data_IF_562265169887
#
_entry.id   IF_562265169887
#
_cell.length_a   1.000
_cell.length_b   1.000
_cell.length_c   1.000
_cell.angle_alpha   90.00
_cell.angle_beta   90.00
_cell.angle_gamma   90.00
#
_symmetry.space_group_name_H-M   'P 1'
#
loop_
_entity.id
_entity.type
_entity.pdbx_description
1 polymer ?
#
# COMPACT_ATOMS: atom_id res chain seq x y z
N UNK A 1 -19.24 -42.94 7.39
CA UNK A 1 -18.85 -41.35 7.66
C UNK A 1 -17.61 -41.35 6.69
N UNK A 2 -18.21 -41.01 5.55
CA UNK A 2 -17.04 -40.21 4.50
C UNK A 2 -16.38 -39.31 4.26
N UNK A 3 -15.08 -38.46 3.92
CA UNK A 3 -14.50 -37.82 4.21
C UNK A 3 -14.58 -37.19 2.49
N UNK A 4 -14.89 -36.18 2.70
CA UNK A 4 -14.91 -35.10 0.89
C UNK A 4 -13.71 -35.19 0.45
N UNK A 5 -13.63 -36.29 -0.74
CA UNK A 5 -12.53 -36.23 -1.60
C UNK A 5 -12.48 -34.71 -2.71
N UNK A 6 -12.00 -33.22 -2.10
CA UNK A 6 -11.76 -32.64 -2.81
C UNK A 6 -10.72 -32.21 -2.91
N UNK A 7 -9.47 -32.94 -3.50
CA UNK A 7 -8.40 -33.04 -4.00
C UNK A 7 -7.99 -33.08 -5.96
N UNK A 8 -8.93 -33.77 -6.25
CA UNK A 8 -9.16 -34.29 -7.83
C UNK A 8 -9.49 -33.20 -8.62
N UNK A 9 -9.70 -32.40 -8.32
CA UNK A 9 -11.01 -30.87 -8.81
C UNK A 9 -9.94 -30.05 -9.57
N UNK A 10 -8.67 -29.86 -9.05
CA UNK A 10 -8.06 -29.15 -9.38
C UNK A 10 -6.75 -29.61 -10.69
N UNK A 11 -6.43 -30.57 -10.70
CA UNK A 11 -5.77 -31.03 -11.99
C UNK A 11 -6.40 -31.16 -13.16
N UNK A 12 -7.90 -31.16 -13.25
CA UNK A 12 -8.53 -31.27 -14.47
C UNK A 12 -8.61 -29.42 -14.82
N UNK A 13 -8.46 -28.88 -14.79
CA UNK A 13 -8.53 -27.47 -15.19
C UNK A 13 -6.88 -27.07 -15.75
N UNK A 14 -5.65 -27.85 -15.58
CA UNK A 14 -4.62 -27.51 -15.92
C UNK A 14 -4.27 -27.56 -17.16
N UNK A 15 -3.43 -27.35 -18.50
CA UNK A 15 -3.63 -27.91 -19.27
C UNK A 15 -2.98 -29.15 -19.90
N UNK A 16 -2.74 -29.94 -21.08
CA UNK A 16 -3.00 -30.99 -20.80
C UNK A 16 -1.00 -31.86 -20.55
N UNK A 17 -0.24 -30.93 -20.76
CA UNK A 17 1.30 -30.87 -20.60
C UNK A 17 1.74 -30.83 -19.18
N UNK A 18 0.46 -29.59 -18.12
CA UNK A 18 0.81 -29.84 -15.95
C UNK A 18 -0.24 -30.63 -15.94
N UNK A 19 -1.18 -31.56 -16.41
CA UNK A 19 -2.20 -32.30 -16.17
C UNK A 19 -1.41 -33.31 -15.68
N UNK A 20 -1.79 -34.11 -14.07
CA UNK A 20 -0.84 -35.18 -13.38
C UNK A 20 -1.39 -36.15 -14.51
N UNK A 21 -0.30 -36.75 -15.10
CA UNK A 21 -0.57 -37.93 -15.33
C UNK A 21 -0.80 -39.43 -14.42
N UNK A 22 -1.61 -40.60 -14.33
CA UNK A 22 -1.50 -41.72 -13.92
C UNK A 22 -0.90 -42.85 -13.92
N UNK A 23 0.09 -42.90 -14.96
CA UNK A 23 0.77 -43.86 -15.33
C UNK A 23 1.88 -43.70 -15.90
N UNK A 24 3.10 -44.00 -15.48
CA UNK A 24 4.61 -43.83 -15.67
C UNK A 24 4.70 -44.50 -17.18
N UNK A 25 5.60 -43.66 -17.97
CA UNK A 25 6.22 -44.14 -18.66
C UNK A 25 7.51 -45.13 -18.16
N UNK A 26 7.73 -46.32 -18.87
CA UNK A 26 8.77 -46.90 -18.64
C UNK A 26 10.02 -45.73 -18.88
N UNK A 27 11.00 -45.93 -17.81
CA UNK A 27 12.46 -44.93 -18.44
C UNK A 27 12.16 -43.91 -17.71
N UNK A 28 11.34 -43.41 -17.17
CA UNK A 28 11.14 -41.85 -17.29
C UNK A 28 11.64 -41.51 -16.01
N UNK A 29 11.85 -42.07 -14.75
CA UNK A 29 12.09 -41.80 -13.40
C UNK A 29 12.90 -40.56 -13.06
N UNK A 30 14.30 -40.67 -13.57
CA UNK A 30 14.42 -38.87 -13.65
C UNK A 30 14.03 -38.37 -13.94
N UNK A 31 12.87 -38.00 -14.91
CA UNK A 31 12.36 -37.06 -15.46
C UNK A 31 11.18 -36.47 -14.65
N UNK A 32 11.04 -37.79 -13.98
CA UNK A 32 9.73 -37.36 -12.74
C UNK A 32 10.13 -36.51 -11.84
N UNK A 33 11.42 -36.72 -11.19
CA UNK A 33 12.18 -36.25 -10.03
C UNK A 33 12.54 -34.70 -10.30
N UNK A 34 12.54 -34.53 -11.50
CA UNK A 34 13.14 -33.31 -12.08
C UNK A 34 11.83 -32.43 -12.28
N UNK A 35 11.07 -32.46 -12.55
CA UNK A 35 9.31 -32.08 -13.09
C UNK A 35 8.79 -31.86 -11.59
N UNK A 36 8.65 -32.66 -10.47
CA UNK A 36 8.30 -32.49 -9.64
C UNK A 36 9.34 -31.47 -8.52
N UNK A 37 10.82 -31.84 -8.50
CA UNK A 37 11.31 -30.59 -8.13
C UNK A 37 11.19 -29.02 -8.77
N UNK A 38 10.88 -28.80 -9.62
CA UNK A 38 10.35 -27.91 -10.90
C UNK A 38 9.26 -27.25 -10.22
N UNK A 39 8.34 -28.08 -10.55
CA UNK A 39 6.68 -27.91 -9.69
C UNK A 39 6.87 -27.47 -8.25
N UNK A 40 7.78 -28.05 -7.35
CA UNK A 40 8.13 -27.88 -5.92
C UNK A 40 8.24 -26.21 -5.88
N UNK A 41 9.57 -26.22 -6.68
CA UNK A 41 10.02 -25.02 -6.66
C UNK A 41 9.47 -23.64 -7.55
N UNK A 42 8.74 -23.50 -8.20
CA UNK A 42 7.62 -22.80 -8.41
C UNK A 42 6.95 -22.64 -7.87
N UNK A 43 6.10 -23.68 -7.02
CA UNK A 43 5.34 -23.51 -5.52
C UNK A 43 5.74 -22.74 -4.59
N UNK A 44 7.26 -22.74 -4.16
CA UNK A 44 7.91 -22.03 -3.44
C UNK A 44 7.88 -20.67 -3.67
N UNK A 45 8.43 -20.74 -5.11
CA UNK A 45 8.70 -19.17 -5.27
C UNK A 45 7.51 -18.33 -5.18
N UNK A 46 6.22 -18.57 -5.69
CA UNK A 46 5.21 -18.13 -5.87
C UNK A 46 4.16 -18.19 -4.42
N UNK A 47 4.63 -18.68 -3.04
CA UNK A 47 4.64 -18.77 -1.88
C UNK A 47 5.24 -17.58 -1.22
N UNK A 48 6.45 -17.71 -1.67
CA UNK A 48 7.31 -16.25 -0.88
C UNK A 48 6.86 -15.21 -1.60
N UNK A 49 6.91 -14.94 -3.25
CA UNK A 49 6.14 -13.84 -3.56
C UNK A 49 4.91 -13.37 -3.41
N UNK A 50 3.98 -14.40 -3.06
CA UNK A 50 2.53 -13.93 -2.15
C UNK A 50 2.80 -13.22 -0.58
N UNK A 51 3.65 -13.92 0.29
CA UNK A 51 3.74 -13.41 1.51
C UNK A 51 3.99 -12.09 1.51
N UNK A 52 5.11 -12.08 0.49
CA UNK A 52 6.21 -10.54 0.16
C UNK A 52 5.34 -9.48 -0.41
N UNK A 53 4.40 -9.74 -1.08
CA UNK A 53 3.05 -8.89 -1.32
C UNK A 53 2.35 -8.52 -0.23
N UNK A 54 1.68 -9.34 0.37
CA UNK A 54 0.76 -9.20 1.70
C UNK A 54 1.08 -8.44 2.62
N UNK A 55 2.72 -8.97 2.69
CA UNK A 55 3.71 -7.91 4.04
C UNK A 55 3.64 -6.40 3.26
N UNK A 56 3.93 -5.99 2.31
CA UNK A 56 3.71 -4.84 1.75
C UNK A 56 2.66 -4.19 1.72
N UNK A 57 1.06 -4.71 1.55
CA UNK A 57 0.21 -4.71 1.21
C UNK A 57 0.02 -4.04 3.15
N UNK A 58 -0.20 -4.49 3.75
CA UNK A 58 -0.32 -4.42 5.29
C UNK A 58 0.43 -3.17 5.87
N UNK A 59 1.73 -3.01 5.48
CA UNK A 59 2.63 -1.97 5.61
C UNK A 59 1.86 -0.31 5.38
N UNK A 60 1.78 -0.69 3.96
CA UNK A 60 1.14 0.63 3.47
C UNK A 60 -0.14 0.67 4.60
N UNK A 61 -1.14 -0.38 4.56
CA UNK A 61 -2.39 -0.02 4.81
C UNK A 61 -2.12 0.34 6.73
N UNK A 62 -1.42 -0.11 7.61
CA UNK A 62 -0.59 0.36 8.72
C UNK A 62 -0.23 1.90 8.66
N UNK A 63 0.42 2.45 7.59
CA UNK A 63 0.94 3.42 7.45
C UNK A 63 -0.23 4.68 7.23
N UNK A 64 -1.03 4.29 6.75
CA UNK A 64 -2.19 5.23 5.89
C UNK A 64 -2.86 5.34 7.03
N UNK A 65 -3.31 4.01 8.16
CA UNK A 65 -4.01 4.52 9.00
C UNK A 65 -2.93 5.39 10.51
N UNK A 66 -2.28 5.46 9.99
CA UNK A 66 -1.28 6.36 11.28
C UNK A 66 -1.55 7.30 10.68
N UNK A 67 -1.29 7.96 9.54
CA UNK A 67 -1.21 9.39 9.02
C UNK A 67 -2.76 9.88 9.10
N UNK A 68 -3.63 9.15 8.73
CA UNK A 68 -4.99 9.67 9.00
C UNK A 68 -5.16 9.86 10.24
N UNK A 69 -4.64 9.46 11.39
CA UNK A 69 -4.83 9.24 13.03
C UNK A 69 -3.61 10.77 13.14
N UNK A 70 -2.22 11.00 12.95
CA UNK A 70 -1.68 11.94 13.13
C UNK A 70 -2.32 13.19 12.79
N UNK A 71 -3.22 13.21 11.34
CA UNK A 71 -3.44 14.32 10.74
C UNK A 71 -4.85 15.05 11.53
N UNK A 72 -5.49 13.79 12.18
CA UNK A 72 -6.64 13.93 13.38
C UNK A 72 -6.00 15.19 14.14
N UNK A 73 -4.85 13.99 14.88
CA UNK A 73 -4.24 14.60 16.24
C UNK A 73 -3.32 15.72 15.94
N UNK A 74 -2.93 16.11 15.00
CA UNK A 74 -1.85 17.52 15.02
C UNK A 74 -3.26 18.47 14.46
N UNK A 75 -4.05 18.61 13.54
CA UNK A 75 -5.17 19.40 13.46
C UNK A 75 -6.51 19.54 14.30
N UNK A 76 -6.80 18.88 15.35
CA UNK A 76 -8.10 18.84 15.93
C UNK A 76 -9.21 18.60 15.17
N UNK A 77 -8.97 18.06 13.84
CA UNK A 77 -9.86 17.80 13.12
C UNK A 77 -10.42 16.27 12.98
N UNK A 78 -11.36 15.73 13.13
CA UNK A 78 -11.82 14.63 12.79
C UNK A 78 -13.07 14.41 11.12
N UNK A 79 -12.29 14.63 10.13
CA UNK A 79 -13.33 14.27 8.88
C UNK A 79 -12.59 13.01 8.39
N UNK A 80 -14.07 12.43 7.62
CA UNK A 80 -13.77 10.92 7.36
C UNK A 80 -13.11 11.12 5.57
N UNK A 81 -13.19 11.91 4.98
CA UNK A 81 -12.62 12.20 3.81
C UNK A 81 -11.26 12.80 3.70
N UNK A 82 -10.34 11.88 4.06
CA UNK A 82 -8.83 12.99 3.67
C UNK A 82 -7.97 12.17 2.40
N UNK A 83 -7.45 13.16 1.72
CA UNK A 83 -6.49 12.87 0.37
C UNK A 83 -5.25 12.32 1.03
N UNK A 84 -4.67 11.45 0.46
CA UNK A 84 -3.63 10.57 1.27
C UNK A 84 -2.51 10.58 -0.25
N UNK A 85 -1.77 11.05 -0.21
CA UNK A 85 -0.74 10.28 -1.42
C UNK A 85 0.51 10.12 -0.75
N UNK A 86 0.52 8.65 -0.99
CA UNK A 86 1.62 7.87 -0.51
C UNK A 86 2.40 7.38 -1.73
N UNK A 87 3.54 7.80 -1.25
CA UNK A 87 5.04 7.12 -2.21
C UNK A 87 4.96 5.82 -2.06
N UNK A 88 4.38 5.20 -2.91
CA UNK A 88 4.16 3.31 -3.33
C UNK A 88 5.41 2.88 -3.53
N UNK A 89 6.35 3.45 -4.49
CA UNK A 89 7.05 3.31 -5.14
C UNK A 89 8.81 3.48 -4.83
N UNK A 90 8.69 5.08 -4.20
CA UNK A 90 10.28 5.09 -4.00
C UNK A 90 10.55 4.93 -2.92
N UNK A 91 10.14 4.14 -1.86
CA UNK A 91 10.16 3.77 -1.01
C UNK A 91 10.32 4.97 0.21
N UNK A 92 10.50 6.10 -0.42
CA UNK A 92 9.88 7.30 1.13
C UNK A 92 9.39 7.35 2.02
N UNK A 93 10.02 7.38 3.24
CA UNK A 93 9.52 7.44 4.89
C UNK A 93 8.50 8.36 5.20
N UNK A 94 7.89 9.42 3.73
CA UNK A 94 7.61 10.22 3.70
C UNK A 94 6.22 10.47 2.69
N UNK A 95 4.77 10.57 3.27
CA UNK A 95 3.81 11.02 2.80
C UNK A 95 3.02 12.32 2.88
N UNK A 96 2.45 12.27 2.06
CA UNK A 96 1.35 13.40 2.19
C UNK A 96 0.10 13.66 2.56
N UNK A 97 -0.42 14.14 3.73
CA UNK A 97 -2.13 13.92 4.21
C UNK A 97 -2.69 15.34 3.93
N UNK A 98 -3.13 15.35 2.89
CA UNK A 98 -4.26 16.62 2.95
C UNK A 98 -5.41 16.48 3.33
N UNK A 99 -6.33 17.23 4.44
CA UNK A 99 -7.53 17.25 4.29
C UNK A 99 -8.41 18.37 4.47
N UNK A 100 -9.82 19.36 3.75
CA UNK A 100 -10.42 20.05 4.13
C UNK A 100 -10.70 20.63 5.61
N UNK A 101 -10.34 21.61 5.51
CA UNK A 101 -11.00 22.05 6.85
C UNK A 101 -12.24 23.03 7.49
N UNK A 102 -13.32 22.35 7.80
CA UNK A 102 -14.65 22.91 7.94
C UNK A 102 -15.04 23.05 9.38
N UNK A 103 -15.09 24.14 10.06
CA UNK A 103 -16.38 24.80 9.62
C UNK A 103 -15.99 26.52 9.70
N UNK A 104 -15.63 27.05 8.72
CA UNK A 104 -15.81 28.30 8.05
C UNK A 104 -16.45 28.38 7.06
N UNK A 105 -16.96 30.26 7.43
CA UNK A 105 -17.97 30.68 6.29
C UNK A 105 -17.92 30.29 5.20
N UNK A 106 -19.05 30.37 3.87
CA UNK A 106 -18.77 30.18 2.26
C UNK A 106 -17.90 31.09 1.95
N UNK A 107 -16.75 29.81 1.08
CA UNK A 107 -15.50 30.49 0.93
C UNK A 107 -14.16 30.73 1.34
N UNK A 108 -14.21 30.47 2.50
CA UNK A 108 -13.20 29.87 4.07
C UNK A 108 -12.88 28.56 3.93
N UNK A 109 -13.46 28.21 2.81
CA UNK A 109 -12.49 26.71 3.28
C UNK A 109 -11.07 26.44 2.72
N UNK A 110 -10.13 26.33 3.59
CA UNK A 110 -8.80 25.85 3.32
C UNK A 110 -8.50 24.50 3.40
N UNK A 111 -7.62 23.83 2.44
CA UNK A 111 -7.29 22.34 2.71
C UNK A 111 -6.00 22.31 3.33
N UNK A 112 -5.59 21.42 4.37
CA UNK A 112 -4.49 21.35 4.86
C UNK A 112 -3.06 19.94 4.51
N UNK A 113 -2.48 20.36 4.23
CA UNK A 113 -1.89 19.10 3.86
C UNK A 113 0.07 18.92 4.89
N UNK A 114 -0.31 18.30 5.60
CA UNK A 114 0.54 17.77 6.29
C UNK A 114 1.97 16.48 5.57
N UNK A 115 3.15 16.89 6.07
CA UNK A 115 4.15 15.89 5.38
C UNK A 115 4.19 15.40 7.01
N UNK A 116 3.76 13.79 6.83
CA UNK A 116 4.45 12.87 7.67
C UNK A 116 5.54 11.89 7.30
N UNK A 117 5.92 11.77 8.00
CA UNK A 117 7.91 11.16 8.18
C UNK A 117 7.89 10.30 8.82
N UNK A 118 8.79 9.28 8.67
CA UNK A 118 9.38 8.17 9.51
C UNK A 118 8.87 6.69 9.89
N UNK A 119 8.77 6.15 11.13
CA UNK A 119 8.11 4.93 11.62
C UNK A 119 7.01 5.79 11.61
N UNK A 120 5.97 4.32 12.26
CA UNK A 120 4.52 4.24 13.30
C UNK A 120 5.03 4.29 14.38
N UNK A 121 4.71 4.98 15.55
CA UNK A 121 4.89 5.37 16.86
C UNK A 121 3.39 5.12 17.31
N UNK A 122 3.45 4.23 18.43
CA UNK A 122 1.82 4.29 19.06
C UNK A 122 0.79 4.65 18.06
N UNK A 123 0.75 4.03 17.14
CA UNK A 123 -0.37 4.74 15.18
C UNK A 123 -0.43 5.73 15.31
N UNK A 124 0.71 6.73 15.64
CA UNK A 124 1.18 7.96 14.72
C UNK A 124 2.84 7.90 13.98
N UNK A 125 2.68 9.16 13.48
CA UNK A 125 3.45 9.45 12.74
C UNK A 125 3.86 10.84 12.67
N UNK A 126 4.92 11.07 12.78
CA UNK A 126 6.13 12.87 13.19
C UNK A 126 6.10 13.57 11.79
N UNK A 127 4.85 14.76 12.12
CA UNK A 127 4.60 15.26 10.65
C UNK A 127 5.75 16.52 11.40
N UNK A 128 6.46 16.85 10.00
CA UNK A 128 7.53 17.96 10.04
C UNK A 128 7.29 18.95 9.20
N UNK A 129 6.05 19.23 8.87
CA UNK A 129 6.02 20.18 8.12
C UNK A 129 4.42 20.19 7.38
N UNK A 130 4.17 21.51 6.42
CA UNK A 130 3.30 21.50 5.39
C UNK A 130 2.76 22.51 5.21
N UNK A 131 1.71 22.64 4.58
CA UNK A 131 1.07 23.52 3.39
C UNK A 131 -0.55 23.83 3.13
N UNK A 132 -1.00 25.08 3.26
CA UNK A 132 -2.28 25.31 2.54
C UNK A 132 -2.51 25.28 1.42
N UNK A 133 -3.96 25.19 0.90
CA UNK A 133 -4.19 24.69 -0.70
C UNK A 133 -5.50 25.37 -0.51
N UNK A 134 -5.80 25.89 -1.71
CA UNK A 134 -7.79 26.49 -1.39
C UNK A 134 -8.14 25.68 -1.73
N UNK A 135 -9.31 25.63 -1.53
CA UNK A 135 -10.81 24.67 -1.70
C UNK A 135 -10.66 23.95 -3.29
N UNK A 136 -10.60 22.36 -3.04
CA UNK A 136 -10.89 21.68 -4.30
C UNK A 136 -9.59 21.95 -4.77
N UNK A 137 -8.47 22.52 -5.43
CA UNK A 137 -7.78 22.55 -5.63
C UNK A 137 -6.65 21.17 -5.56
N UNK A 138 -6.25 21.01 -6.78
CA UNK A 138 -4.96 20.06 -6.80
C UNK A 138 -4.47 20.51 -6.08
N UNK A 139 -3.19 19.67 -5.61
CA UNK A 139 -1.67 19.77 -4.93
C UNK A 139 -0.72 19.66 -6.18
N UNK A 140 -1.19 21.10 -6.52
CA UNK A 140 -0.20 21.96 -7.41
C UNK A 140 0.76 22.76 -6.80
N UNK A 141 1.97 22.81 -6.76
CA UNK A 141 2.89 23.47 -6.65
C UNK A 141 2.67 25.42 -6.48
N UNK A 142 2.27 25.50 -7.59
CA UNK A 142 1.94 26.82 -7.81
C UNK A 142 0.40 27.34 -6.76
N UNK A 143 -0.15 26.72 -6.27
CA UNK A 143 -1.09 26.77 -5.52
C UNK A 143 -0.90 26.63 -3.97
N UNK A 144 0.39 26.27 -3.49
CA UNK A 144 0.70 25.70 -2.39
C UNK A 144 1.18 27.60 -1.42
N UNK A 145 0.19 27.51 -0.12
CA UNK A 145 0.78 28.64 0.96
C UNK A 145 0.93 28.56 1.68
N UNK A 146 1.35 29.50 2.63
CA UNK A 146 1.69 29.54 3.98
C UNK A 146 1.89 28.11 4.27
N UNK A 147 3.31 28.03 3.47
CA UNK A 147 4.09 27.04 4.08
C UNK A 147 5.24 27.00 5.99
N UNK A 148 5.14 25.96 6.06
CA UNK A 148 5.84 26.11 7.80
C UNK A 148 6.43 23.91 7.44
N UNK A 149 7.72 24.35 8.70
CA UNK A 149 8.22 22.77 8.82
C UNK A 149 9.36 22.86 7.22
N UNK A 150 9.74 21.25 7.75
CA UNK A 150 9.99 20.65 6.27
C UNK A 150 9.38 21.66 4.77
N UNK A 151 8.66 21.50 4.73
CA UNK A 151 7.61 22.19 3.19
C UNK A 151 8.74 23.31 2.48
N UNK A 152 8.68 24.33 3.49
CA UNK A 152 9.66 25.40 3.53
C UNK A 152 11.55 24.70 2.93
N UNK A 153 12.01 24.24 3.82
CA UNK A 153 13.46 23.67 3.45
C UNK A 153 13.41 22.47 2.56
N UNK A 154 12.60 22.13 2.04
CA UNK A 154 12.77 20.90 1.18
C UNK A 154 12.15 21.80 -0.10
N UNK A 155 11.70 22.81 -0.41
CA UNK A 155 11.34 23.40 -1.70
C UNK A 155 10.32 23.03 -1.83
N UNK A 156 9.34 22.60 -1.43
CA UNK A 156 7.92 22.26 -1.73
C UNK A 156 6.67 23.52 -1.94
N UNK A 157 7.28 24.54 -1.86
CA UNK A 157 6.36 25.86 -2.29
C UNK A 157 6.80 26.30 -3.06
N UNK A 158 5.96 27.35 -3.82
CA UNK A 158 6.39 28.47 -4.82
C UNK A 158 7.48 28.93 -4.36
N UNK A 159 8.60 29.19 -5.22
CA UNK A 159 9.39 30.46 -4.53
C UNK A 159 8.79 31.92 -4.81
#
# INVERSE_FOLDING_TARGET
MSAPSSFTDFGARLPAWLAPRERELPGSGRTRLIETTLLVLVGILLAVATVNDVVLQTHVNHRLNADLASWRGYTGHDYKNLSVEQDLYGHSTRDIVCGNTTPGPPKERIQICLVATGPVVDGHRAIKGGWYLPVKSEDLRRYRYGCYGSAKTEGFCPR
#
